data_IF_533012670883
#
_entry.id   IF_533012670883
#
_cell.length_a   1.000
_cell.length_b   1.000
_cell.length_c   1.000
_cell.angle_alpha   90.00
_cell.angle_beta   90.00
_cell.angle_gamma   90.00
#
_symmetry.space_group_name_H-M   'P 1'
#
loop_
_entity.id
_entity.type
_entity.pdbx_description
1 polymer ?
#
# COMPACT_ATOMS: atom_id res chain seq x y z
N UNK A 1 3.15 9.34 -7.50
CA UNK A 1 3.23 9.55 -6.06
C UNK A 1 4.39 8.71 -5.74
N UNK A 2 5.11 8.56 -5.14
CA UNK A 2 5.84 7.97 -4.24
C UNK A 2 4.38 6.87 -2.61
N UNK A 3 5.24 5.63 -2.45
CA UNK A 3 4.38 5.12 -1.45
C UNK A 3 4.12 5.81 -0.07
N UNK A 4 5.44 6.90 0.21
CA UNK A 4 4.88 7.83 1.28
C UNK A 4 3.74 8.53 1.42
N UNK A 5 4.05 9.22 -0.30
CA UNK A 5 2.43 10.18 -0.26
C UNK A 5 1.37 9.59 0.18
N UNK A 6 1.44 8.22 -0.67
CA UNK A 6 -0.23 6.81 -0.33
C UNK A 6 -0.08 7.12 1.34
N UNK A 7 1.03 6.29 1.82
CA UNK A 7 0.41 5.83 3.12
C UNK A 7 0.38 6.62 4.10
N UNK A 8 0.86 8.00 3.57
CA UNK A 8 0.62 8.94 4.94
C UNK A 8 -0.87 9.55 4.79
N UNK A 9 -1.26 9.55 3.81
CA UNK A 9 -2.91 10.06 3.11
C UNK A 9 -3.74 8.33 3.01
N UNK A 10 -3.89 7.19 3.47
CA UNK A 10 -4.91 6.06 3.71
C UNK A 10 -6.68 7.00 2.92
N UNK A 11 -6.78 7.42 4.34
CA UNK A 11 -7.87 8.16 4.04
C UNK A 11 -8.67 8.81 2.38
N UNK A 12 -7.62 9.03 1.66
CA UNK A 12 -7.54 9.45 0.30
C UNK A 12 -8.39 7.96 -0.41
N UNK A 13 -7.89 7.02 -0.10
CA UNK A 13 -7.81 5.74 -0.84
C UNK A 13 -9.08 5.37 -0.80
N UNK A 14 -9.82 4.64 -2.14
CA UNK A 14 -11.26 3.97 -2.56
C UNK A 14 -10.48 2.80 -1.57
N UNK A 15 -11.74 2.45 -0.92
CA UNK A 15 -11.70 0.75 -0.19
C UNK A 15 -11.43 -0.24 -1.28
N UNK A 16 -11.58 0.28 -2.51
CA UNK A 16 -11.80 -1.25 -3.61
C UNK A 16 -10.30 -1.40 -4.24
N UNK A 17 -9.87 0.19 -3.73
CA UNK A 17 -8.25 0.26 -4.44
C UNK A 17 -7.07 -0.77 -4.25
N UNK A 18 -6.19 -1.21 -5.11
CA UNK A 18 -5.01 -1.58 -5.05
C UNK A 18 -4.03 -0.56 -5.07
N UNK A 19 -2.92 -0.91 -4.42
CA UNK A 19 -1.76 0.05 -4.45
C UNK A 19 -0.71 -1.25 -5.16
N UNK A 20 -0.02 -0.66 -6.34
CA UNK A 20 1.45 -0.85 -7.15
C UNK A 20 2.22 -0.26 -6.79
N UNK A 21 3.67 -0.88 -6.36
CA UNK A 21 4.71 -0.52 -6.41
C UNK A 21 6.09 -1.26 -6.77
N UNK A 22 6.71 -0.49 -7.26
CA UNK A 22 8.33 -0.92 -8.05
C UNK A 22 8.88 -0.97 -6.73
N UNK A 23 9.58 -2.53 -7.28
CA UNK A 23 11.03 -3.17 -5.91
C UNK A 23 12.13 -2.68 -6.42
N UNK A 24 13.11 -2.30 -4.93
CA UNK A 24 12.86 -3.04 -4.10
C UNK A 24 11.49 -1.82 -3.39
N UNK A 25 11.02 -2.61 -2.50
CA UNK A 25 9.70 -1.53 -1.41
C UNK A 25 10.42 -0.79 -0.75
N UNK A 26 10.33 0.93 -0.97
CA UNK A 26 10.66 1.75 0.07
C UNK A 26 9.63 3.07 0.18
N UNK A 27 9.70 3.94 1.16
CA UNK A 27 8.58 4.87 0.90
C UNK A 27 8.50 6.03 -0.03
N UNK A 28 10.20 5.65 -0.75
CA UNK A 28 10.46 6.61 -1.89
C UNK A 28 10.30 5.71 -3.39
N UNK A 29 9.22 4.34 -3.13
CA UNK A 29 9.58 3.60 -4.06
C UNK A 29 7.83 3.95 -5.36
N UNK A 30 8.24 4.31 -6.63
CA UNK A 30 7.51 4.77 -7.25
C UNK A 30 5.98 3.63 -7.17
N UNK A 31 4.71 4.36 -6.86
CA UNK A 31 3.39 3.64 -6.93
C UNK A 31 2.90 4.36 -7.31
N UNK A 32 1.45 3.63 -7.70
CA UNK A 32 0.06 4.00 -8.19
C UNK A 32 -0.78 3.29 -7.69
N UNK A 33 -2.54 3.80 -7.43
CA UNK A 33 -3.32 3.13 -7.07
C UNK A 33 -4.37 2.97 -8.74
N UNK A 34 -4.84 1.52 -8.19
CA UNK A 34 -5.77 1.54 -9.76
C UNK A 34 -7.08 0.46 -8.19
N UNK A 35 -7.92 0.66 -9.15
CA UNK A 35 -9.27 -0.05 -8.69
C UNK A 35 -9.29 -1.20 -9.18
N UNK A 36 -9.53 -2.64 -8.13
CA UNK A 36 -9.39 -3.49 -8.48
C UNK A 36 -10.26 -3.83 -10.08
N UNK A 37 -10.32 -4.41 -10.66
CA UNK A 37 -11.26 -4.89 -11.93
C UNK A 37 -12.08 -5.91 -11.97
N UNK A 38 -12.94 -5.57 -11.08
CA UNK A 38 -13.98 -7.01 -10.23
C UNK A 38 -13.36 -7.82 -10.08
N UNK A 39 -13.88 -9.19 -10.48
CA UNK A 39 -13.01 -10.18 -9.60
C UNK A 39 -12.05 -11.03 -9.91
N UNK A 40 -11.46 -10.51 -10.80
CA UNK A 40 -10.65 -11.53 -11.81
C UNK A 40 -9.45 -11.16 -10.74
N UNK A 41 -8.52 -12.05 -10.07
CA UNK A 41 -7.00 -11.80 -9.29
C UNK A 41 -6.13 -11.71 -10.74
N UNK A 42 -6.40 -10.89 -11.70
CA UNK A 42 -4.99 -11.44 -13.12
C UNK A 42 -4.80 -9.77 -13.21
N UNK A 43 -3.48 -10.06 -13.48
CA UNK A 43 -2.64 -8.39 -13.15
C UNK A 43 -3.29 -7.32 -14.22
N UNK A 44 -3.64 -6.27 -13.86
CA UNK A 44 -4.29 -5.08 -14.99
C UNK A 44 -3.34 -5.36 -16.28
N UNK A 45 -4.12 -5.20 -17.54
CA UNK A 45 -3.15 -5.69 -18.16
C UNK A 45 -2.24 -4.25 -18.74
N UNK A 46 -2.75 -3.15 -18.19
CA UNK A 46 -1.96 -1.71 -18.13
C UNK A 46 -0.70 -1.58 -16.97
N UNK A 47 -0.30 -2.46 -16.42
CA UNK A 47 0.66 -2.35 -15.57
C UNK A 47 2.22 -3.78 -16.30
N UNK A 48 1.47 -4.11 -17.33
CA UNK A 48 2.58 -5.12 -18.14
C UNK A 48 3.77 -4.32 -18.51
N UNK A 49 4.71 -4.74 -18.03
CA UNK A 49 6.25 -4.03 -18.70
C UNK A 49 6.47 -2.95 -17.37
N UNK A 50 5.63 -2.05 -16.83
CA UNK A 50 5.72 -0.99 -15.93
C UNK A 50 6.71 -1.52 -14.67
N UNK A 51 6.87 -2.41 -14.37
CA UNK A 51 8.00 -3.02 -13.24
C UNK A 51 7.23 -3.14 -11.90
N UNK A 52 5.99 -2.39 -11.99
CA UNK A 52 4.54 -1.80 -10.64
C UNK A 52 5.12 -3.35 -10.42
N UNK A 53 4.71 -4.04 -9.10
CA UNK A 53 4.34 -5.13 -8.16
C UNK A 53 3.00 -4.84 -7.68
N UNK A 54 1.99 -5.85 -7.29
CA UNK A 54 1.18 -5.47 -6.02
C UNK A 54 1.80 -5.76 -4.71
N UNK A 55 1.22 -4.23 -4.16
CA UNK A 55 1.92 -3.75 -2.97
C UNK A 55 1.01 -4.00 -1.82
N UNK A 56 -0.28 -3.63 -1.36
CA UNK A 56 -1.37 -4.05 -1.11
C UNK A 56 -3.02 -3.23 -1.20
N UNK A 57 -3.67 -4.09 -0.42
CA UNK A 57 -5.31 -3.51 -0.91
C UNK A 57 -5.10 -2.36 -0.08
N UNK A 58 -5.86 -1.11 -0.28
CA UNK A 58 -6.35 0.04 0.31
C UNK A 58 -7.04 0.13 1.91
N UNK A 59 -7.75 -1.22 1.97
CA UNK A 59 -8.33 -1.17 2.59
C UNK A 59 -7.72 -2.01 3.85
N UNK A 60 -6.73 -2.49 3.42
CA UNK A 60 -5.73 -3.01 4.74
C UNK A 60 -4.72 -1.90 4.98
N UNK A 61 -4.68 -0.83 3.87
CA UNK A 61 -3.74 0.09 4.58
C UNK A 61 -3.91 0.64 5.25
N UNK A 62 -5.36 1.33 5.18
CA UNK A 62 -5.95 2.23 6.05
C UNK A 62 -6.12 1.35 7.46
N UNK A 63 -6.78 -0.07 7.64
CA UNK A 63 -7.07 -0.85 9.12
C UNK A 63 -5.61 -0.65 9.71
N UNK A 64 -4.47 -1.36 8.93
CA UNK A 64 -3.29 -1.05 9.65
C UNK A 64 -3.22 0.22 10.23
N UNK A 65 -2.85 1.33 9.85
CA UNK A 65 -2.58 2.43 9.34
C UNK A 65 -3.62 3.19 10.78
N UNK A 66 -4.98 3.28 10.88
CA UNK A 66 -5.59 3.51 11.38
C UNK A 66 -5.38 3.31 13.21
N UNK A 67 -5.23 1.42 13.18
CA UNK A 67 -4.72 0.87 14.49
C UNK A 67 -3.61 1.36 14.84
N UNK A 68 -2.45 1.44 14.24
CA UNK A 68 -1.46 1.99 14.89
C UNK A 68 -1.61 3.32 15.24
N UNK A 69 -2.35 4.81 14.66
CA UNK A 69 -2.53 5.85 15.13
C UNK A 69 -3.43 5.78 16.38
N UNK A 70 -4.02 4.62 16.59
CA UNK A 70 -5.25 4.60 17.84
C UNK A 70 -3.70 4.24 18.81
N UNK A 71 -3.11 3.16 18.83
CA UNK A 71 -2.11 2.97 19.70
C UNK A 71 -0.87 4.18 20.22
N UNK A 72 -1.08 5.04 19.60
CA UNK A 72 -0.45 6.45 19.61
C UNK A 72 1.12 6.64 18.76
N UNK A 73 1.17 5.75 17.76
CA UNK A 73 1.92 6.21 17.23
C UNK A 73 2.00 6.98 15.77
N UNK A 74 2.95 7.52 15.50
CA UNK A 74 2.88 8.65 14.49
C UNK A 74 2.46 8.32 13.20
N UNK A 75 2.05 8.76 12.10
CA UNK A 75 1.68 8.40 10.83
C UNK A 75 2.72 8.09 10.22
N UNK A 76 4.17 8.36 10.03
CA UNK A 76 5.08 7.93 9.40
C UNK A 76 5.90 6.70 10.05
N UNK A 77 5.57 6.44 11.55
CA UNK A 77 5.38 5.24 11.61
C UNK A 77 4.66 4.14 11.42
N UNK A 78 3.61 4.75 11.34
CA UNK A 78 2.42 3.77 10.60
C UNK A 78 2.69 3.42 9.61
N UNK A 79 3.12 4.33 8.27
CA UNK A 79 3.84 4.05 7.02
C UNK A 79 5.00 3.13 7.04
N UNK A 80 5.43 3.08 8.35
CA UNK A 80 6.93 2.77 8.15
C UNK A 80 6.64 0.61 8.41
N UNK A 81 5.75 0.37 9.05
CA UNK A 81 5.26 -0.41 9.78
C UNK A 81 4.13 -1.53 8.10
N UNK A 82 2.99 -0.25 8.11
CA UNK A 82 3.22 -1.16 6.68
C UNK A 82 4.02 -1.22 5.37
N UNK A 83 4.68 -0.58 5.23
CA UNK A 83 5.98 -1.31 4.16
C UNK A 83 6.50 -2.29 4.91
N UNK A 84 6.95 -2.51 6.46
CA UNK A 84 7.17 -3.99 6.82
C UNK A 84 6.28 -4.76 6.17
N UNK A 85 4.76 -4.70 6.43
CA UNK A 85 3.98 -5.60 6.50
C UNK A 85 3.90 -6.28 5.23
N UNK A 86 4.02 -4.98 4.33
CA UNK A 86 3.53 -5.90 2.57
C UNK A 86 4.61 -6.33 2.73
N UNK A 87 5.96 -6.28 2.55
CA UNK A 87 7.37 -6.54 2.54
C UNK A 87 7.31 -8.21 3.18
N UNK A 88 6.98 -8.30 4.28
CA UNK A 88 7.00 -9.35 5.42
C UNK A 88 5.61 -10.66 5.44
N UNK A 89 4.44 -10.08 4.55
CA UNK A 89 3.14 -10.64 5.05
C UNK A 89 3.40 -11.07 7.07
N UNK A 90 3.61 -9.85 7.49
CA UNK A 90 3.55 -10.29 8.91
C UNK A 90 3.65 -8.78 9.81
N UNK A 91 3.30 -8.41 10.72
CA UNK A 91 3.38 -7.28 11.86
C UNK A 91 5.15 -7.08 12.32
N UNK A 92 5.86 -6.41 12.38
CA UNK A 92 7.13 -6.08 13.09
C UNK A 92 6.89 -6.69 14.49
N UNK A 93 7.61 -7.12 15.30
CA UNK A 93 8.00 -7.67 16.86
C UNK A 93 7.78 -6.60 17.80
#
# INVERSE_FOLDING_TARGET
MNLRDILLHPADLHEDAVVYARRPWSLMSEAITLRRPGTSATLNPALKGTGLEYFLEAFLITEIYEDLLMQGKTGLEAAEVVLYYAENDAYPE
#
